data_IF_045204862157
#
_entry.id   IF_045204862157
#
_cell.length_a   1.000
_cell.length_b   1.000
_cell.length_c   1.000
_cell.angle_alpha   90.00
_cell.angle_beta   90.00
_cell.angle_gamma   90.00
#
_symmetry.space_group_name_H-M   'P 1'
#
loop_
_entity.id
_entity.type
_entity.pdbx_description
1 polymer ?
#
# COMPACT_ATOMS: atom_id res chain seq x y z
N UNK A 1 -2.30 12.94 16.13
CA UNK A 1 -2.95 11.77 15.11
C UNK A 1 -3.67 11.33 15.10
N UNK A 2 -4.44 10.23 13.93
CA UNK A 2 -6.08 9.20 14.10
C UNK A 2 -5.17 7.89 14.77
N UNK A 3 -6.17 7.19 15.27
CA UNK A 3 -5.58 5.75 15.87
C UNK A 3 -5.05 5.06 14.81
N UNK A 4 -4.14 4.16 15.32
CA UNK A 4 -3.48 3.36 14.08
C UNK A 4 -4.05 2.90 13.29
N UNK A 5 -5.37 1.83 13.46
CA UNK A 5 -6.25 0.69 13.29
C UNK A 5 -7.47 1.94 12.49
N UNK A 6 -8.06 3.22 12.78
CA UNK A 6 -9.30 4.05 12.51
C UNK A 6 -9.56 3.59 11.42
N UNK A 7 -10.73 3.61 10.89
CA UNK A 7 -10.78 3.39 9.25
C UNK A 7 -11.50 4.67 8.65
N UNK A 8 -11.60 4.70 7.78
CA UNK A 8 -12.04 5.99 6.76
C UNK A 8 -10.98 6.48 6.22
N UNK A 9 -11.38 7.36 5.66
CA UNK A 9 -10.61 8.15 4.75
C UNK A 9 -9.67 9.32 5.55
N UNK A 10 -8.73 9.91 5.42
CA UNK A 10 -7.51 11.29 5.46
C UNK A 10 -7.90 11.98 4.67
N UNK A 11 -8.03 12.95 4.79
CA UNK A 11 -8.15 14.29 3.85
C UNK A 11 -6.66 15.44 4.59
N UNK A 12 -5.70 14.87 3.80
CA UNK A 12 -4.41 15.95 4.12
C UNK A 12 -4.51 16.77 3.37
N UNK A 13 -4.68 17.85 3.71
CA UNK A 13 -4.44 19.50 2.82
C UNK A 13 -2.81 19.89 2.78
N UNK A 14 -2.54 20.28 1.61
CA UNK A 14 -0.77 20.71 1.20
C UNK A 14 -1.61 22.05 1.54
N UNK A 15 -0.47 22.99 1.78
CA UNK A 15 -0.05 24.29 2.11
C UNK A 15 -0.07 24.93 0.77
N UNK A 16 0.33 24.20 -0.01
CA UNK A 16 0.65 24.74 -1.53
C UNK A 16 -0.69 24.58 -2.59
N UNK A 17 -1.73 24.01 -1.71
CA UNK A 17 -3.39 23.62 -2.24
C UNK A 17 -3.08 22.07 -2.75
N UNK A 18 -4.88 21.86 -2.91
CA UNK A 18 -5.38 20.47 -3.34
C UNK A 18 -5.09 19.32 -1.72
N UNK A 19 -5.40 18.13 -2.26
CA UNK A 19 -5.87 17.48 -1.38
C UNK A 19 -5.30 16.34 -1.21
N UNK A 20 -4.61 15.19 -0.43
CA UNK A 20 -3.89 14.04 -0.66
C UNK A 20 -5.55 13.41 0.32
N UNK A 21 -5.64 12.52 -0.55
CA UNK A 21 -6.58 11.40 0.62
C UNK A 21 -6.23 10.19 0.87
N UNK A 22 -5.89 9.73 1.96
CA UNK A 22 -5.15 8.70 2.15
C UNK A 22 -6.70 7.68 2.20
N UNK A 23 -6.75 6.92 1.61
CA UNK A 23 -7.68 5.51 1.53
C UNK A 23 -7.11 4.76 2.35
N UNK A 24 -7.29 4.21 3.55
CA UNK A 24 -6.59 2.50 3.94
C UNK A 24 -7.56 0.97 3.18
N UNK A 25 -6.68 0.95 2.46
CA UNK A 25 -7.13 -0.47 2.40
C UNK A 25 -5.93 -1.40 3.41
N UNK A 26 -6.75 -2.73 2.81
CA UNK A 26 -6.05 -4.16 3.97
C UNK A 26 -5.26 -5.17 2.82
N UNK A 27 -4.00 -5.81 2.87
CA UNK A 27 -3.58 -6.42 1.86
C UNK A 27 -4.77 -7.79 1.64
N UNK A 28 -4.63 -7.79 -0.01
CA UNK A 28 -5.11 -9.27 0.04
C UNK A 28 -7.02 -9.38 0.23
N UNK A 29 -7.41 -7.97 0.55
CA UNK A 29 -8.86 -8.62 1.16
C UNK A 29 -9.76 -7.44 0.49
N UNK A 30 -11.00 -8.29 0.03
CA UNK A 30 -11.51 -7.48 -0.91
C UNK A 30 -12.79 -6.52 -0.05
N UNK A 31 -12.53 -5.41 -0.35
CA UNK A 31 -13.61 -3.86 0.28
C UNK A 31 -14.99 -4.29 -0.02
N UNK A 32 -15.94 -4.44 1.29
CA UNK A 32 -17.55 -3.66 1.29
C UNK A 32 -17.72 -2.51 0.42
N UNK A 33 -18.21 -2.99 -0.46
CA UNK A 33 -18.82 -1.23 -1.15
C UNK A 33 -18.86 -0.19 -0.26
N UNK A 34 -19.21 -0.01 1.16
CA UNK A 34 -19.84 0.75 2.23
C UNK A 34 -18.33 1.59 2.88
N UNK A 35 -17.07 0.95 2.58
CA UNK A 35 -15.79 0.98 3.17
C UNK A 35 -15.33 1.23 2.36
N UNK A 36 -15.41 1.73 0.37
CA UNK A 36 -14.58 2.36 -0.23
C UNK A 36 -15.14 3.97 -0.03
N UNK A 37 -14.19 4.70 -0.67
CA UNK A 37 -13.72 5.67 -0.62
C UNK A 37 -15.11 6.28 -1.33
N UNK A 38 -15.98 7.54 -1.26
CA UNK A 38 -16.67 7.98 -2.04
C UNK A 38 -16.09 9.51 -2.62
N UNK A 39 -14.91 10.21 -2.03
CA UNK A 39 -14.44 11.27 -2.61
C UNK A 39 -14.05 10.94 -3.81
N UNK A 40 -14.95 12.27 -4.84
CA UNK A 40 -13.84 13.09 -6.30
C UNK A 40 -12.56 12.24 -5.93
N UNK A 41 -12.31 12.33 -6.90
CA UNK A 41 -10.54 12.22 -6.98
C UNK A 41 -10.08 12.98 -8.51
N UNK A 42 -9.09 13.18 -8.52
CA UNK A 42 -8.47 13.75 -10.13
C UNK A 42 -7.26 13.56 -10.85
N UNK A 43 -6.76 12.31 -9.51
CA UNK A 43 -5.57 11.40 -10.17
C UNK A 43 -5.35 10.27 -8.84
N UNK A 44 -4.89 9.35 -9.42
CA UNK A 44 -4.13 8.23 -8.50
C UNK A 44 -2.71 7.96 -7.87
N UNK A 45 -2.73 7.36 -6.93
CA UNK A 45 -1.22 7.65 -6.75
C UNK A 45 -1.34 5.62 -5.75
N UNK A 46 0.35 5.17 -6.44
CA UNK A 46 0.42 3.98 -6.03
C UNK A 46 1.79 4.07 -4.91
N UNK A 47 1.48 3.46 -3.83
CA UNK A 47 3.29 3.36 -3.38
C UNK A 47 3.66 2.11 -3.84
N UNK A 48 3.82 1.88 -5.00
CA UNK A 48 4.59 1.32 -5.56
C UNK A 48 5.33 1.72 -7.00
N UNK A 49 6.19 0.65 -7.49
CA UNK A 49 6.61 1.09 -8.89
C UNK A 49 5.46 0.80 -10.40
N UNK A 50 6.14 1.52 -11.60
CA UNK A 50 4.80 0.92 -12.59
C UNK A 50 5.25 -0.17 -13.20
N UNK A 51 5.84 -1.48 -12.81
CA UNK A 51 6.69 -2.46 -12.99
C UNK A 51 4.89 -3.44 -12.27
N UNK A 52 4.60 -2.87 -11.42
CA UNK A 52 3.30 -3.55 -10.64
C UNK A 52 2.47 -3.96 -11.32
N UNK A 53 2.03 -3.27 -12.44
CA UNK A 53 1.27 -3.46 -13.28
C UNK A 53 1.07 -4.64 -14.39
N UNK A 54 2.24 -4.96 -14.99
CA UNK A 54 2.40 -6.01 -15.51
C UNK A 54 2.35 -7.38 -14.49
N UNK A 55 2.60 -7.17 -13.31
CA UNK A 55 2.50 -8.65 -12.39
C UNK A 55 1.35 -8.37 -12.04
N UNK A 56 0.25 -7.46 -11.91
CA UNK A 56 -1.06 -7.66 -12.01
C UNK A 56 -1.74 -8.05 -12.89
N UNK A 57 -1.45 -7.76 -14.37
CA UNK A 57 -1.80 -8.64 -15.49
C UNK A 57 -1.34 -10.06 -15.28
N UNK A 58 -0.64 -10.24 -15.36
CA UNK A 58 0.15 -11.70 -15.00
C UNK A 58 -0.70 -12.27 -13.98
N UNK A 59 -0.77 -12.12 -12.66
CA UNK A 59 -1.46 -12.07 -11.29
C UNK A 59 -3.14 -12.67 -12.10
N UNK A 60 -3.76 -12.08 -12.71
CA UNK A 60 -5.17 -11.74 -13.32
C UNK A 60 -4.90 -13.13 -14.24
N UNK A 61 -4.46 -13.42 -15.38
CA UNK A 61 -4.40 -14.48 -16.02
C UNK A 61 -3.68 -15.65 -15.31
N UNK A 62 -3.22 -15.73 -14.19
CA UNK A 62 -2.73 -17.07 -13.74
C UNK A 62 -4.00 -17.50 -12.78
N UNK A 63 -4.84 -16.46 -12.09
CA UNK A 63 -5.91 -16.36 -11.15
C UNK A 63 -7.01 -17.05 -12.44
N UNK A 64 -7.07 -16.79 -13.60
CA UNK A 64 -8.11 -17.01 -15.00
C UNK A 64 -7.60 -18.64 -15.36
N UNK A 65 -6.26 -19.47 -15.32
CA UNK A 65 -6.00 -20.33 -15.78
C UNK A 65 -6.19 -21.44 -14.64
N UNK A 66 -5.32 -20.97 -12.94
CA UNK A 66 -5.70 -21.72 -11.82
C UNK A 66 -6.08 -20.92 -10.87
N UNK A 67 -7.55 -20.84 -10.63
CA UNK A 67 -7.96 -20.23 -9.50
C UNK A 67 -7.27 -20.34 -8.11
N UNK A 68 -6.72 -19.65 -7.19
CA UNK A 68 -5.82 -19.48 -6.02
C UNK A 68 -4.49 -19.99 -5.99
N UNK A 69 -4.03 -19.89 -7.40
CA UNK A 69 -2.48 -20.12 -7.90
C UNK A 69 -1.58 -19.01 -6.83
N UNK A 70 -2.15 -18.00 -7.24
CA UNK A 70 -0.87 -16.94 -6.48
C UNK A 70 -1.40 -16.74 -4.93
N UNK A 71 -2.41 -16.89 -4.54
CA UNK A 71 -2.11 -17.10 -2.81
C UNK A 71 -1.37 -18.44 -2.77
N UNK A 72 -1.90 -19.94 -3.34
CA UNK A 72 -0.90 -21.29 -2.94
C UNK A 72 0.66 -20.68 -2.87
N UNK A 73 1.31 -20.04 -3.79
CA UNK A 73 2.26 -19.55 -4.24
C UNK A 73 2.55 -18.67 -2.86
N UNK A 74 2.27 -17.61 -2.63
CA UNK A 74 2.18 -16.59 -1.46
C UNK A 74 2.50 -17.41 -0.20
N UNK A 75 1.76 -18.91 0.25
CA UNK A 75 1.58 -19.79 1.21
C UNK A 75 3.11 -20.22 1.18
N UNK A 76 3.34 -20.87 0.03
CA UNK A 76 4.35 -21.50 0.00
C UNK A 76 6.06 -20.53 0.12
N UNK A 77 5.63 -19.26 -0.28
CA UNK A 77 7.24 -18.52 0.01
C UNK A 77 7.28 -18.85 1.52
N UNK A 78 6.22 -18.60 2.38
CA UNK A 78 6.75 -19.15 3.76
C UNK A 78 7.09 -17.11 4.19
N UNK A 79 7.48 -16.58 5.89
CA UNK A 79 7.97 -16.11 6.12
C UNK A 79 6.73 -15.16 7.08
N UNK A 80 6.75 -13.78 7.24
CA UNK A 80 5.63 -13.21 7.77
C UNK A 80 4.69 -13.34 6.98
N UNK A 81 4.64 -12.98 5.50
CA UNK A 81 3.57 -12.85 5.03
C UNK A 81 2.75 -14.39 4.49
N UNK A 82 3.40 -15.51 4.33
CA UNK A 82 2.88 -16.80 4.55
C UNK A 82 1.73 -16.72 5.56
N UNK A 83 2.31 -16.52 6.81
CA UNK A 83 1.67 -16.33 8.14
C UNK A 83 0.22 -15.85 7.77
N UNK A 84 0.45 -14.72 7.03
CA UNK A 84 -0.78 -13.92 7.28
C UNK A 84 -1.69 -13.99 6.34
N UNK A 85 -1.16 -14.71 5.56
CA UNK A 85 -2.29 -14.98 4.43
C UNK A 85 -2.62 -16.71 4.66
N UNK A 86 -2.02 -17.44 5.67
CA UNK A 86 -2.71 -18.48 6.25
C UNK A 86 -4.49 -18.26 7.33
N UNK A 87 -3.91 -17.05 8.16
CA UNK A 87 -4.23 -16.57 8.91
C UNK A 87 -5.77 -15.54 8.41
N UNK A 88 -5.30 -14.85 7.39
CA UNK A 88 -6.54 -14.65 7.04
C UNK A 88 -7.55 -15.11 6.32
N UNK A 89 -7.24 -15.85 5.39
CA UNK A 89 -8.03 -16.71 5.14
C UNK A 89 -9.01 -17.56 5.35
N UNK A 90 -8.58 -17.47 6.92
CA UNK A 90 -8.98 -18.31 7.63
C UNK A 90 -10.38 -17.70 8.20
N UNK A 91 -10.16 -16.03 8.35
CA UNK A 91 -11.29 -15.24 9.09
C UNK A 91 -12.36 -15.09 8.27
N UNK A 92 -13.69 -15.40 9.21
CA UNK A 92 -15.24 -15.86 8.73
C UNK A 92 -15.37 -15.00 8.82
N UNK A 93 -16.63 -14.07 7.49
CA UNK A 93 -17.10 -13.45 6.45
C UNK A 93 -16.26 -12.07 5.81
N UNK A 94 -15.03 -12.31 5.78
CA UNK A 94 -14.48 -11.93 4.96
C UNK A 94 -14.10 -12.16 3.90
N UNK A 95 -14.09 -11.41 2.85
CA UNK A 95 -13.58 -12.41 1.36
C UNK A 95 -11.74 -11.39 1.27
N UNK A 96 -11.01 -12.99 1.81
CA UNK A 96 -9.43 -12.35 1.85
C UNK A 96 -8.97 -12.85 0.81
N UNK A 97 -7.33 -13.27 0.78
CA UNK A 97 -6.56 -14.08 -0.22
C UNK A 97 -6.52 -14.01 -1.85
N UNK A 98 -7.17 -12.88 -2.25
CA UNK A 98 -7.55 -11.96 -3.38
C UNK A 98 -5.96 -11.44 -4.16
N UNK A 99 -5.62 -11.88 -4.94
CA UNK A 99 -4.38 -11.49 -6.09
C UNK A 99 -5.15 -11.41 -7.40
N UNK A 100 -4.51 -10.06 -7.91
CA UNK A 100 -3.96 -9.30 -7.68
C UNK A 100 -4.50 -8.84 -6.70
N UNK A 101 -3.83 -7.66 -5.54
CA UNK A 101 -4.29 -6.74 -4.22
C UNK A 101 -6.02 -6.26 -4.79
N UNK A 102 -6.70 -6.69 -4.31
CA UNK A 102 -8.19 -6.24 -5.10
C UNK A 102 -8.68 -4.91 -4.92
N UNK A 103 -7.95 -3.50 -4.25
CA UNK A 103 -8.47 -2.60 -3.80
C UNK A 103 -8.21 -1.61 -5.07
N UNK A 104 -6.37 -1.62 -4.88
CA UNK A 104 -5.33 -1.08 -5.44
C UNK A 104 -6.14 -1.11 -7.18
N UNK A 105 -5.67 -2.79 -7.18
CA UNK A 105 -5.83 -2.81 -8.72
C UNK A 105 -6.86 -2.44 -9.60
N UNK A 106 -8.37 -2.29 -8.52
CA UNK A 106 -9.39 -1.88 -8.69
C UNK A 106 -9.95 -0.37 -9.36
N UNK A 107 -8.81 0.17 -8.04
CA UNK A 107 -8.49 1.73 -8.23
C UNK A 107 -7.66 2.18 -9.38
N UNK A 108 -6.92 1.52 -9.62
CA UNK A 108 -6.40 1.30 -11.06
C UNK A 108 -7.02 0.90 -12.61
N UNK A 109 -7.66 0.67 -12.34
CA UNK A 109 -8.26 0.02 -13.40
C UNK A 109 -9.36 1.07 -13.65
N UNK A 110 -10.27 1.65 -12.44
CA UNK A 110 -10.81 3.10 -12.59
C UNK A 110 -10.60 4.05 -13.07
N UNK A 111 -8.92 4.47 -12.67
CA UNK A 111 -8.53 5.56 -13.29
C UNK A 111 -8.18 5.34 -14.69
N UNK A 112 -7.62 3.94 -15.33
CA UNK A 112 -7.15 3.76 -16.71
C UNK A 112 -8.60 4.26 -17.57
N UNK A 113 -10.10 3.64 -17.14
CA UNK A 113 -10.95 3.09 -18.06
C UNK A 113 -11.33 5.06 -17.74
N UNK A 114 -11.18 6.04 -16.62
CA UNK A 114 -11.82 7.27 -17.12
C UNK A 114 -10.56 8.25 -17.06
N UNK A 115 -9.52 7.75 -17.44
CA UNK A 115 -8.22 8.84 -18.20
C UNK A 115 -7.91 9.81 -17.36
N UNK A 116 -7.79 9.36 -15.70
CA UNK A 116 -7.49 9.79 -14.63
C UNK A 116 -5.98 9.14 -14.91
N UNK A 117 -4.60 10.62 -14.48
CA UNK A 117 -3.66 10.63 -13.93
C UNK A 117 -2.89 9.57 -13.05
N UNK A 118 -2.43 8.72 -13.22
CA UNK A 118 -1.80 7.66 -11.81
C UNK A 118 -0.71 7.66 -12.12
N UNK A 119 0.33 8.01 -10.57
CA UNK A 119 1.11 8.35 -10.48
C UNK A 119 2.18 7.25 -9.22
N UNK A 120 2.91 6.58 -10.25
CA UNK A 120 3.50 5.86 -9.13
C UNK A 120 4.67 6.44 -8.14
N UNK A 121 4.91 6.30 -7.09
CA UNK A 121 5.39 7.10 -6.29
C UNK A 121 6.68 6.04 -5.88
N UNK A 122 7.02 5.04 -6.08
CA UNK A 122 7.90 4.43 -6.00
C UNK A 122 8.80 4.69 -6.94
N UNK A 123 10.19 5.43 -6.98
CA UNK A 123 11.11 5.72 -8.05
C UNK A 123 11.69 4.44 -8.77
N UNK A 124 11.81 4.56 -10.12
CA UNK A 124 12.26 3.45 -10.75
C UNK A 124 13.49 2.76 -10.27
N UNK A 125 14.26 2.09 -11.16
CA UNK A 125 15.24 1.33 -10.89
C UNK A 125 16.32 1.66 -11.35
N UNK A 126 16.10 2.95 -12.15
CA UNK A 126 17.10 4.07 -12.74
C UNK A 126 17.14 5.25 -11.75
N UNK A 127 16.51 5.73 -10.90
CA UNK A 127 17.09 6.32 -9.76
C UNK A 127 17.92 5.58 -8.42
N UNK A 128 19.41 6.18 -8.25
CA UNK A 128 20.31 5.87 -8.04
C UNK A 128 20.77 5.80 -6.60
N UNK A 129 19.62 7.32 -5.89
CA UNK A 129 19.31 7.34 -4.57
C UNK A 129 18.51 6.04 -3.91
N UNK A 130 17.57 6.07 -4.56
CA UNK A 130 16.63 4.65 -4.74
C UNK A 130 17.16 3.16 -4.66
N UNK A 131 17.93 2.87 -5.30
CA UNK A 131 18.96 1.92 -5.79
C UNK A 131 19.69 1.77 -3.95
N UNK A 132 20.31 3.18 -3.82
CA UNK A 132 20.97 3.02 -2.65
C UNK A 132 20.29 2.71 -1.43
N UNK A 133 18.79 3.14 -1.18
CA UNK A 133 17.81 2.76 -0.30
C UNK A 133 17.60 1.36 -0.46
N UNK A 134 17.46 0.97 -1.36
CA UNK A 134 16.85 -1.02 -1.66
C UNK A 134 18.23 -2.14 -1.11
N UNK A 135 19.53 -1.30 -1.59
CA UNK A 135 20.67 -1.48 -0.91
C UNK A 135 20.80 -1.80 0.71
N UNK A 136 20.21 -0.44 1.12
CA UNK A 136 20.10 -0.60 2.58
C UNK A 136 19.05 -1.50 3.35
N UNK A 137 18.00 -1.37 2.42
CA UNK A 137 16.87 -1.95 3.18
C UNK A 137 17.41 -3.95 2.84
N UNK A 138 18.08 -4.05 1.74
CA UNK A 138 18.77 -5.66 2.04
C UNK A 138 19.77 -5.50 3.03
N UNK A 139 20.73 -5.05 3.16
CA UNK A 139 21.42 -4.95 4.21
C UNK A 139 20.76 -5.34 5.53
N UNK A 140 20.25 -4.25 6.14
CA UNK A 140 19.18 -4.53 7.26
C UNK A 140 18.67 -5.82 7.03
N UNK A 141 17.80 -6.43 6.29
CA UNK A 141 16.78 -7.79 6.32
C UNK A 141 17.82 -8.64 6.24
N UNK A 142 19.11 -9.00 5.64
CA UNK A 142 20.00 -9.82 5.41
C UNK A 142 21.43 -9.92 7.10
N UNK A 143 21.11 -8.66 7.89
CA UNK A 143 21.38 -8.92 8.74
C UNK A 143 21.51 -9.89 9.99
N UNK A 144 22.68 -10.91 10.06
CA UNK A 144 22.36 -12.17 10.95
C UNK A 144 21.63 -12.29 12.46
N UNK A 145 21.43 -11.21 12.74
CA UNK A 145 20.50 -10.94 14.18
C UNK A 145 18.66 -11.43 13.48
N UNK A 146 18.65 -10.35 12.50
CA UNK A 146 16.86 -10.80 11.77
C UNK A 146 17.23 -12.18 11.05
N UNK A 147 18.51 -12.97 10.45
CA UNK A 147 18.04 -13.99 9.93
C UNK A 147 17.79 -15.15 11.04
N UNK A 148 18.38 -15.28 11.96
CA UNK A 148 18.21 -15.86 13.46
C UNK A 148 16.88 -15.80 14.24
N UNK A 149 16.85 -14.57 14.11
CA UNK A 149 15.21 -13.88 14.74
C UNK A 149 13.89 -14.31 13.94
N UNK A 150 14.37 -15.16 12.96
CA UNK A 150 13.05 -15.00 11.21
C UNK A 150 13.12 -17.02 12.26
N UNK A 151 14.25 -17.65 12.82
CA UNK A 151 13.35 -19.20 13.10
C UNK A 151 12.54 -18.71 13.97
N UNK A 152 12.57 -17.52 15.02
CA UNK A 152 11.26 -17.27 15.95
C UNK A 152 9.91 -17.02 15.43
N UNK A 153 10.08 -16.90 14.04
CA UNK A 153 8.61 -15.70 13.66
C UNK A 153 7.43 -16.36 14.07
N UNK A 154 6.86 -17.55 13.73
CA UNK A 154 5.55 -17.89 14.97
C UNK A 154 5.33 -16.97 16.45
N UNK A 155 6.32 -17.38 16.76
CA UNK A 155 6.40 -16.22 17.96
C UNK A 155 6.32 -15.33 17.98
N UNK A 156 7.03 -14.54 17.47
CA UNK A 156 7.10 -12.96 17.09
C UNK A 156 5.88 -12.77 17.03
N UNK A 157 4.86 -13.51 15.46
CA UNK A 157 3.50 -12.96 14.96
C UNK A 157 2.44 -13.06 16.32
N UNK A 158 2.36 -14.48 17.06
CA UNK A 158 1.60 -14.29 18.49
C UNK A 158 2.18 -13.06 18.97
N UNK A 159 2.95 -12.91 18.98
CA UNK A 159 3.26 -11.82 20.37
C UNK A 159 2.82 -10.59 19.68
N UNK A 160 2.89 -10.07 18.64
CA UNK A 160 2.28 -9.29 17.87
C UNK A 160 0.86 -8.56 17.45
N UNK A 161 0.40 -10.04 17.11
CA UNK A 161 -0.86 -10.29 17.71
C UNK A 161 -1.89 -9.70 18.21
N UNK A 162 -1.28 -10.31 19.70
CA UNK A 162 -1.47 -10.05 21.19
C UNK A 162 -1.65 -8.22 21.29
N UNK A 163 -0.71 -7.54 20.83
CA UNK A 163 -0.48 -6.33 21.03
C UNK A 163 -1.15 -5.48 20.20
N UNK A 164 -1.17 -5.83 19.17
CA UNK A 164 -2.26 -5.18 17.69
C UNK A 164 -3.92 -5.60 17.71
N UNK A 165 -4.20 -6.47 18.73
CA UNK A 165 -5.68 -6.86 19.09
C UNK A 165 -6.46 -5.43 20.47
N UNK A 166 -5.23 -4.46 20.78
CA UNK A 166 -5.37 -3.66 21.77
C UNK A 166 -5.91 -1.99 20.93
N UNK A 167 -5.39 -2.21 19.77
CA UNK A 167 -5.35 -1.27 18.77
C UNK A 167 -6.49 -1.25 17.93
N UNK A 168 -7.34 -2.44 17.76
CA UNK A 168 -8.36 -3.15 16.82
C UNK A 168 -9.51 -1.69 17.09
N UNK A 169 -10.06 -1.30 16.26
CA UNK A 169 -11.02 -0.36 15.65
C UNK A 169 -12.50 -1.13 15.15
N UNK A 170 -13.33 -0.72 15.61
CA UNK A 170 -14.59 -1.43 15.02
C UNK A 170 -15.16 -0.54 13.60
N UNK A 171 -15.14 -1.59 12.59
CA UNK A 171 -15.35 -1.01 11.35
C UNK A 171 -16.65 -0.35 11.24
N UNK A 172 -17.19 0.24 10.07
CA UNK A 172 -18.65 0.74 9.94
C UNK A 172 -19.56 0.27 9.94
N UNK A 173 -20.55 0.67 10.58
CA UNK A 173 -21.57 0.26 11.12
C UNK A 173 -22.06 -0.95 9.71
N UNK A 174 -22.45 -1.94 9.36
CA UNK A 174 -22.87 -2.83 8.84
C UNK A 174 -22.34 -3.39 7.76
N UNK A 175 -20.56 -3.59 7.48
CA UNK A 175 -20.08 -4.39 7.40
C UNK A 175 -19.47 -5.29 8.63
N UNK A 176 -18.80 -6.72 8.17
CA UNK A 176 -18.23 -7.54 9.25
C UNK A 176 -17.79 -6.95 10.46
N UNK A 177 -18.01 -7.48 11.63
CA UNK A 177 -16.89 -6.84 12.44
C UNK A 177 -15.47 -7.90 12.18
N UNK A 178 -15.39 -8.89 11.69
CA UNK A 178 -14.36 -9.72 11.53
C UNK A 178 -13.48 -9.10 10.74
N UNK A 179 -13.45 -7.51 10.10
CA UNK A 179 -12.54 -6.97 9.47
C UNK A 179 -11.07 -6.29 10.61
N UNK A 180 -12.37 -6.22 11.61
CA UNK A 180 -11.56 -5.85 12.73
C UNK A 180 -10.10 -6.80 13.03
N UNK A 181 -10.58 -7.96 12.87
CA UNK A 181 -9.68 -9.27 12.96
C UNK A 181 -8.59 -8.70 11.92
N UNK A 182 -9.10 -8.70 10.66
CA UNK A 182 -8.25 -8.67 9.43
C UNK A 182 -7.54 -7.15 9.56
N UNK A 183 -7.82 -6.08 10.35
CA UNK A 183 -6.81 -5.30 10.59
C UNK A 183 -5.63 -5.40 11.34
N UNK A 184 -6.36 -6.05 12.24
CA UNK A 184 -5.04 -6.63 13.48
C UNK A 184 -3.83 -7.98 12.56
N UNK A 185 -4.44 -8.58 11.73
CA UNK A 185 -3.48 -9.39 11.18
C UNK A 185 -2.65 -8.78 10.61
N UNK A 186 -3.34 -7.41 9.55
CA UNK A 186 -2.34 -6.74 8.54
C UNK A 186 -1.45 -5.93 9.01
N UNK A 187 -1.78 -5.31 10.24
CA UNK A 187 -1.39 -4.90 11.29
C UNK A 187 0.27 -5.47 11.78
N UNK A 188 0.01 -6.80 12.26
CA UNK A 188 1.05 -7.71 12.49
C UNK A 188 1.95 -7.95 11.59
N UNK A 189 1.48 -8.17 10.12
CA UNK A 189 2.21 -8.71 9.28
C UNK A 189 3.29 -7.05 8.96
N UNK A 190 2.54 -6.18 8.77
CA UNK A 190 2.94 -5.13 8.79
C UNK A 190 4.35 -4.47 9.74
N UNK A 191 3.65 -5.07 10.89
CA UNK A 191 5.07 -4.61 12.34
C UNK A 191 6.28 -5.83 12.08
N UNK A 192 6.25 -6.94 11.78
CA UNK A 192 7.28 -7.80 10.97
C UNK A 192 7.97 -7.34 9.66
N UNK A 193 7.24 -6.89 9.03
CA UNK A 193 7.77 -6.30 7.85
C UNK A 193 9.19 -5.39 8.07
N UNK A 194 8.57 -3.61 8.56
CA UNK A 194 9.10 -2.72 9.08
C UNK A 194 10.17 -3.54 10.10
N UNK A 195 9.92 -4.31 11.29
CA UNK A 195 10.96 -4.90 12.26
C UNK A 195 12.20 -5.50 11.24
N UNK A 196 11.81 -6.00 9.97
CA UNK A 196 13.12 -6.73 9.20
C UNK A 196 14.06 -5.03 8.49
N UNK A 197 13.08 -4.06 8.18
CA UNK A 197 14.13 -3.20 7.57
C UNK A 197 14.49 -2.19 8.01
N UNK A 198 14.09 -1.71 9.27
CA UNK A 198 14.77 -1.34 10.19
C UNK A 198 13.97 0.26 10.29
N UNK A 199 13.69 0.75 11.43
CA UNK A 199 12.93 2.11 11.52
C UNK A 199 13.55 3.26 11.05
N UNK A 200 14.94 3.44 10.75
CA UNK A 200 16.18 4.53 10.06
C UNK A 200 15.44 4.57 8.30
N UNK A 201 14.96 3.20 8.03
CA UNK A 201 15.26 2.78 6.29
C UNK A 201 13.59 3.26 6.51
N UNK A 202 12.61 2.72 7.20
CA UNK A 202 11.33 2.52 6.91
C UNK A 202 10.90 4.51 7.07
N UNK A 203 11.57 5.14 7.96
CA UNK A 203 11.48 6.43 8.07
C UNK A 203 11.99 7.26 6.48
N UNK A 204 13.26 6.51 5.59
CA UNK A 204 14.05 7.65 4.80
C UNK A 204 12.72 6.71 3.53
N UNK A 205 12.09 5.54 3.56
CA UNK A 205 11.28 5.54 2.39
C UNK A 205 9.94 6.52 2.64
N UNK A 206 9.69 6.89 3.85
CA UNK A 206 7.97 7.42 3.80
C UNK A 206 8.92 8.79 3.54
N UNK A 207 9.77 9.45 3.72
CA UNK A 207 9.99 10.64 3.74
C UNK A 207 10.37 11.12 1.91
N UNK A 208 10.33 10.14 1.34
CA UNK A 208 10.90 10.15 -0.23
C UNK A 208 9.23 9.98 -0.72
N UNK A 209 8.53 8.82 0.09
CA UNK A 209 6.96 8.69 -0.77
C UNK A 209 6.35 10.06 -0.61
N UNK A 210 6.59 10.84 0.62
CA UNK A 210 5.76 11.96 0.94
C UNK A 210 6.14 12.73 0.06
N UNK A 211 7.86 12.96 -0.15
CA UNK A 211 8.05 14.31 -1.30
C UNK A 211 7.35 14.24 -2.62
N UNK A 212 7.19 12.92 -3.07
CA UNK A 212 6.95 12.45 -4.68
C UNK A 212 5.31 12.23 -5.00
N UNK A 213 4.70 12.51 -3.18
CA UNK A 213 3.21 12.31 -3.07
C UNK A 213 2.77 13.96 -3.18
N UNK A 214 3.37 14.96 -2.59
CA UNK A 214 3.53 16.18 -2.99
C UNK A 214 3.30 16.81 -4.13
N UNK A 215 4.63 16.27 -5.05
CA UNK A 215 4.94 16.62 -6.36
C UNK A 215 3.86 15.91 -7.54
N UNK A 216 2.88 14.89 -7.25
CA UNK A 216 1.97 14.39 -7.78
C UNK A 216 0.70 14.96 -7.32
N UNK A 217 0.66 15.27 -6.50
CA UNK A 217 -0.34 16.63 -6.44
C UNK A 217 -0.48 17.76 -6.70
N UNK A 218 1.15 18.75 -7.02
CA UNK A 218 1.21 19.33 -8.15
C UNK A 218 1.18 19.38 -9.17
N UNK A 219 1.15 18.42 -9.80
CA UNK A 219 1.48 18.03 -10.88
C UNK A 219 -0.34 18.60 -11.58
N UNK A 220 -1.42 17.43 -10.52
CA UNK A 220 -2.48 18.16 -10.75
C UNK A 220 -3.45 18.94 -10.68
N UNK A 221 -2.31 20.40 -9.25
CA UNK A 221 -2.70 21.66 -9.73
C UNK A 221 -2.62 22.57 -10.35
N UNK A 222 -1.58 22.00 -11.55
CA UNK A 222 -1.62 22.71 -12.98
C UNK A 222 -2.86 22.37 -13.50
N UNK A 223 -3.38 21.65 -13.22
CA UNK A 223 -5.19 21.48 -13.97
C UNK A 223 -5.95 21.52 -13.05
N UNK A 224 -6.43 21.11 -12.40
CA UNK A 224 -7.62 21.21 -11.20
C UNK A 224 -7.32 22.66 -9.64
N UNK A 225 -5.81 23.72 -10.01
CA UNK A 225 -6.22 24.66 -8.75
C UNK A 225 -5.90 24.21 -7.64
N UNK A 226 -6.37 24.51 -6.66
CA UNK A 226 -6.15 24.44 -5.60
C UNK A 226 -7.35 23.03 -5.38
N UNK A 227 -8.30 22.86 -6.02
CA UNK A 227 -9.47 21.67 -6.03
C UNK A 227 -8.88 20.73 -6.45
N UNK A 228 -7.15 20.25 -6.67
CA UNK A 228 -6.97 19.51 -7.18
C UNK A 228 -7.17 18.20 -5.65
N UNK A 229 -7.49 16.75 -5.98
CA UNK A 229 -7.24 15.76 -5.20
C UNK A 229 -6.72 14.20 -5.92
N UNK A 230 -5.68 13.79 -4.64
CA UNK A 230 -4.97 13.00 -5.42
C UNK A 230 -5.62 11.68 -4.22
N UNK A 231 -5.65 10.84 -4.82
CA UNK A 231 -6.55 9.81 -4.03
C UNK A 231 -5.11 8.43 -4.06
N UNK A 232 -4.87 8.18 -2.80
CA UNK A 232 -4.26 7.47 -2.14
C UNK A 232 -4.23 5.95 -1.32
N UNK A 233 -4.51 4.92 -2.14
CA UNK A 233 -4.87 3.37 -1.34
C UNK A 233 -3.38 3.17 -0.91
N UNK A 234 -3.51 2.82 0.39
CA UNK A 234 -2.53 2.55 1.25
C UNK A 234 -2.65 1.53 2.19
N UNK A 235 -1.89 0.34 2.71
CA UNK A 235 -2.24 -0.25 3.59
C UNK A 235 -2.36 0.08 4.82
N UNK A 236 -3.59 0.18 6.09
CA UNK A 236 -4.29 0.87 7.00
C UNK A 236 -3.35 0.66 7.97
N UNK A 237 -1.77 -0.50 8.44
CA UNK A 237 -1.16 0.00 9.01
C UNK A 237 0.02 0.84 9.17
N UNK A 238 0.45 0.82 7.57
CA UNK A 238 1.16 1.84 7.34
C UNK A 238 1.19 3.47 7.46
N UNK A 239 -0.39 3.69 6.73
CA UNK A 239 -0.98 5.36 6.67
C UNK A 239 -0.64 5.92 7.59
N UNK A 240 -0.20 5.96 9.08
CA UNK A 240 0.47 7.12 10.11
C UNK A 240 1.53 7.34 9.72
N UNK A 241 2.55 6.55 9.01
CA UNK A 241 3.80 6.78 8.96
C UNK A 241 4.09 7.87 7.76
N UNK A 242 3.01 7.33 6.62
CA UNK A 242 2.84 7.85 5.76
C UNK A 242 2.21 10.13 5.97
N UNK A 243 1.54 9.80 6.72
CA UNK A 243 1.10 11.11 7.36
C UNK A 243 1.79 11.79 7.91
N UNK A 244 2.54 11.18 8.78
CA UNK A 244 3.97 12.00 9.61
C UNK A 244 4.99 11.84 8.55
N UNK A 245 5.06 11.84 7.38
CA UNK A 245 6.30 12.10 6.77
C UNK A 245 5.61 13.00 5.73
N UNK A 246 3.85 12.94 5.45
CA UNK A 246 3.67 14.24 4.77
C UNK A 246 3.62 15.38 5.71
N UNK A 247 3.15 15.45 7.05
CA UNK A 247 3.31 16.53 8.12
C UNK A 247 4.86 17.22 8.21
N UNK A 248 5.88 16.77 7.76
CA UNK A 248 7.23 17.00 8.02
C UNK A 248 7.60 18.29 6.40
N UNK A 249 6.42 18.29 5.87
CA UNK A 249 6.30 19.63 4.76
C UNK A 249 7.93 18.68 4.10
N UNK A 250 7.67 17.56 3.26
CA UNK A 250 9.65 17.36 2.57
C UNK A 250 8.92 18.42 0.87
N UNK A 251 10.41 18.64 0.60
CA UNK A 251 10.21 19.15 -0.73
C UNK A 251 9.40 18.65 -1.46
N UNK A 252 8.90 19.09 -2.46
CA UNK A 252 7.86 18.49 -3.69
C UNK A 252 9.05 18.13 -5.04
N UNK A 253 8.39 16.48 -4.62
CA UNK A 253 9.60 15.90 -5.89
C UNK A 253 8.78 15.73 -7.18
N UNK A 254 9.55 15.82 -8.53
CA UNK A 254 8.56 15.63 -9.51
C UNK A 254 8.71 14.26 -9.90
N UNK A 255 7.62 14.04 -10.41
CA UNK A 255 7.28 12.48 -11.09
C UNK A 255 6.29 12.97 -12.11
N UNK A 256 7.58 12.13 -13.17
CA UNK A 256 7.30 11.88 -14.74
C UNK A 256 5.95 11.05 -14.67
N UNK A 257 4.76 11.89 -15.56
CA UNK A 257 3.34 11.23 -15.72
C UNK A 257 3.43 9.71 -16.24
N UNK A 258 3.36 8.53 -16.12
CA UNK A 258 3.33 7.58 -16.78
C UNK A 258 2.06 7.98 -17.68
N UNK A 259 1.28 8.40 -18.47
CA UNK A 259 0.17 8.68 -18.99
C UNK A 259 0.47 7.44 -19.45
N UNK A 260 -0.74 6.73 -19.67
CA UNK A 260 -1.50 5.17 -19.85
C UNK A 260 -2.23 5.67 -21.25
N UNK A 261 -1.69 6.33 -21.89
CA UNK A 261 -1.75 6.22 -23.43
C UNK A 261 -1.81 5.02 -24.15
N UNK A 262 -2.88 4.25 -24.28
CA UNK A 262 -2.89 3.49 -25.44
C UNK A 262 -2.84 3.89 -26.43
N UNK A 263 -1.55 4.23 -27.29
CA UNK A 263 -1.34 3.90 -28.35
C UNK A 263 -0.25 4.06 -29.41
N UNK A 264 0.03 2.67 -29.56
CA UNK A 264 1.15 3.06 -30.71
C UNK A 264 2.84 2.93 -30.52
N UNK A 265 3.65 1.65 -30.84
CA UNK A 265 4.96 1.66 -31.13
C UNK A 265 6.07 2.11 -30.56
N UNK A 266 6.85 1.45 -30.09
CA UNK A 266 7.93 1.32 -31.07
C UNK A 266 8.76 -0.20 -30.38
N UNK A 267 8.37 -1.15 -31.36
CA UNK A 267 9.74 -2.24 -31.79
C UNK A 267 10.64 -1.18 -32.09
N UNK A 268 11.85 -1.34 -31.89
CA UNK A 268 13.48 -1.54 -32.75
C UNK A 268 14.44 -2.29 -31.97
#
# INVERSE_FOLDING_TARGET
MPARLEWGDIHWEDPDGGTIVLHPVLPTVVYPRKMRTRAEWHGLALLESPDVVDLWIQEEKDEAESPGVNLSHGLISGGAFGIFLDEISMVEDVTSGRFPDPEPRRLHRNATRHERPVFFIEPTADDEEWNKHLTNEAKAASHWKKLLGMISIGGKWRKRVKKNIFDAQKPPKGVSPNLGSAAVLSATWWDLSEWIVSPEVGQARDARFASRLRGALASLRSVHGSDAVLLLPLYLPHRNSVLDALNSLPEQEEISLITTSSDGLEEE
#
